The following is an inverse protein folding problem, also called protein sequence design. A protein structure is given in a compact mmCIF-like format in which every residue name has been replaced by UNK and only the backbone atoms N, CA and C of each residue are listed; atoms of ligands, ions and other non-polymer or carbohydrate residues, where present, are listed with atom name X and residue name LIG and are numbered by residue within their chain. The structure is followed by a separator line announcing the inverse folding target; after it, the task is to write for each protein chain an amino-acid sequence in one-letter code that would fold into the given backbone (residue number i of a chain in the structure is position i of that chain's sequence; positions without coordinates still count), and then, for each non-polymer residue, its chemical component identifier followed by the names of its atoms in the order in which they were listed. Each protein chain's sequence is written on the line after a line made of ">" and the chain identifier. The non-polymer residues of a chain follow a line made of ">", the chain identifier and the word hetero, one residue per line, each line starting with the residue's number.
data_IF_182861253259
#
_entry.id   IF_182861253259
#
_cell.length_a   1.000
_cell.length_b   1.000
_cell.length_c   1.000
_cell.angle_alpha   90.00
_cell.angle_beta   90.00
_cell.angle_gamma   90.00
#
_symmetry.space_group_name_H-M   'P 1'
#
loop_
_entity.id
_entity.type
_entity.pdbx_description
1 polymer ?
#
# COMPACT_ATOMS: atom_id res chain seq x y z
N UNK A 1 16.57 9.76 -46.35
CA UNK A 1 15.24 10.30 -45.41
C UNK A 1 15.14 9.64 -44.42
N UNK A 2 16.21 10.22 -43.39
CA UNK A 2 16.87 9.14 -41.92
C UNK A 2 15.87 9.80 -41.04
N UNK A 3 14.47 8.69 -40.34
CA UNK A 3 14.14 8.93 -39.25
C UNK A 3 14.87 9.54 -38.09
N UNK A 4 14.34 11.01 -37.56
CA UNK A 4 14.60 11.35 -36.53
C UNK A 4 14.76 10.57 -35.21
N UNK A 5 15.59 10.37 -34.40
CA UNK A 5 15.67 9.79 -33.20
C UNK A 5 15.19 10.56 -31.85
N UNK A 6 13.76 10.09 -31.63
CA UNK A 6 13.10 10.84 -30.70
C UNK A 6 13.75 10.24 -29.12
N UNK A 7 14.45 11.42 -28.99
CA UNK A 7 15.43 11.03 -27.07
C UNK A 7 14.65 10.82 -26.41
N UNK A 8 14.12 9.53 -25.96
CA UNK A 8 13.10 9.29 -24.55
C UNK A 8 14.51 9.25 -23.70
N UNK A 9 13.86 10.34 -22.08
CA UNK A 9 14.58 10.32 -20.89
C UNK A 9 13.70 9.75 -20.19
N UNK A 10 14.01 8.55 -20.04
CA UNK A 10 13.33 8.29 -18.27
C UNK A 10 13.85 8.18 -17.19
N UNK A 11 13.21 8.84 -16.07
CA UNK A 11 14.18 8.65 -14.61
C UNK A 11 12.85 7.98 -13.76
N UNK A 12 13.19 6.74 -13.33
CA UNK A 12 12.94 5.95 -12.23
C UNK A 12 13.10 6.78 -11.01
N UNK A 13 12.05 7.41 -10.15
CA UNK A 13 12.00 7.80 -9.20
C UNK A 13 11.80 6.82 -8.28
N UNK A 14 12.26 6.54 -6.96
CA UNK A 14 11.42 5.51 -6.19
C UNK A 14 11.33 6.45 -5.02
N UNK A 15 9.32 6.12 -4.85
CA UNK A 15 8.99 6.88 -3.69
C UNK A 15 9.53 5.78 -2.36
N UNK A 16 9.24 6.80 -1.29
CA UNK A 16 9.52 5.95 0.11
C UNK A 16 7.99 6.25 0.74
N UNK A 17 6.74 6.42 0.46
CA UNK A 17 5.06 6.28 0.52
C UNK A 17 4.80 5.73 -0.31
N UNK A 18 3.71 4.67 -0.18
CA UNK A 18 2.60 4.16 -0.95
C UNK A 18 1.22 5.17 -0.70
N UNK A 19 1.15 5.38 -2.09
CA UNK A 19 -0.04 6.09 -2.09
C UNK A 19 -1.00 5.78 -3.70
N UNK A 20 -2.44 4.86 -3.62
CA UNK A 20 -3.23 4.64 -4.50
C UNK A 20 -4.83 4.42 -4.08
N UNK A 21 -5.51 4.31 -5.11
CA UNK A 21 -6.65 4.02 -4.56
C UNK A 21 -7.32 2.60 -5.10
N UNK A 22 -7.71 1.53 -4.09
CA UNK A 22 -7.51 0.37 -3.58
C UNK A 22 -9.22 0.32 -3.68
N UNK A 23 -9.75 -1.14 -4.75
CA UNK A 23 -10.58 -1.45 -4.42
C UNK A 23 -11.27 -2.27 -3.06
N UNK A 24 -12.31 -2.41 -2.90
CA UNK A 24 -13.21 -3.16 -1.88
C UNK A 24 -12.38 -4.35 -1.60
N UNK A 25 -11.51 -5.07 -0.97
CA UNK A 25 -10.80 -6.48 -0.51
C UNK A 25 -9.36 -6.45 -1.22
N UNK A 26 -9.27 -5.64 -2.39
CA UNK A 26 -7.82 -5.28 -3.02
C UNK A 26 -6.90 -5.06 -1.92
N UNK A 27 -5.62 -5.44 -1.84
CA UNK A 27 -4.16 -5.57 -1.15
C UNK A 27 -3.14 -4.52 -1.43
N UNK A 28 -3.31 -3.42 -0.91
CA UNK A 28 -1.79 -2.78 -0.61
C UNK A 28 -0.76 -3.78 -0.07
N UNK A 29 0.00 -3.45 -0.84
CA UNK A 29 1.60 -3.80 0.14
C UNK A 29 2.75 -3.06 0.44
N UNK A 30 3.38 -3.51 1.45
CA UNK A 30 4.05 -2.35 2.10
C UNK A 30 5.00 -3.39 2.69
N UNK A 31 6.50 -3.71 2.13
CA UNK A 31 7.35 -4.56 2.32
C UNK A 31 8.59 -4.04 3.03
N UNK A 32 8.69 -4.24 4.21
CA UNK A 32 10.02 -3.35 5.66
C UNK A 32 11.48 -4.47 5.36
N UNK A 33 12.48 -4.23 4.32
CA UNK A 33 13.49 -5.47 4.27
C UNK A 33 14.71 -4.65 4.91
N UNK A 34 15.12 -3.61 5.51
CA UNK A 34 16.18 -2.98 5.89
C UNK A 34 16.78 -3.86 7.47
N UNK A 35 16.04 -3.87 8.32
CA UNK A 35 16.21 -4.49 9.51
C UNK A 35 15.98 -3.61 10.62
N UNK A 36 15.39 -2.60 10.00
CA UNK A 36 15.16 -1.95 11.44
C UNK A 36 13.26 -1.70 11.83
N UNK A 37 13.21 -1.29 13.13
CA UNK A 37 12.20 -0.98 13.28
C UNK A 37 11.12 0.18 12.45
N UNK A 38 9.88 0.57 12.37
CA UNK A 38 9.66 1.58 11.63
C UNK A 38 8.04 1.53 12.19
N UNK A 39 7.50 2.96 11.77
CA UNK A 39 6.19 3.29 12.47
C UNK A 39 5.75 3.92 11.15
N UNK A 40 4.63 3.42 10.77
CA UNK A 40 4.29 3.85 9.45
C UNK A 40 3.05 4.65 9.83
N UNK A 41 2.81 5.34 9.22
CA UNK A 41 1.17 6.30 9.54
C UNK A 41 0.37 5.53 8.32
N UNK A 42 -0.68 5.14 8.21
CA UNK A 42 -1.66 5.08 7.33
C UNK A 42 -2.45 5.92 7.37
N UNK A 43 -2.94 6.41 5.99
CA UNK A 43 -3.82 7.43 5.88
C UNK A 43 -5.33 7.10 5.13
N UNK A 44 -6.37 7.37 4.79
CA UNK A 44 -7.56 6.24 4.28
C UNK A 44 -8.31 7.26 4.50
N UNK A 45 -9.47 6.86 3.94
CA UNK A 45 -11.00 7.11 4.02
C UNK A 45 -11.35 8.78 3.30
N UNK A 46 -12.17 9.07 3.13
CA UNK A 46 -12.83 10.67 2.28
C UNK A 46 -14.11 10.93 3.34
N UNK A 47 -15.32 10.43 3.25
CA UNK A 47 -16.25 11.30 4.04
C UNK A 47 -17.09 9.59 4.54
N UNK A 48 -17.84 9.86 5.91
CA UNK A 48 -18.93 9.06 6.87
C UNK A 48 -20.12 9.82 6.07
N UNK A 49 -21.34 8.74 5.96
CA UNK A 49 -21.08 7.55 5.39
C UNK A 49 -20.51 6.93 4.20
N UNK A 50 -19.64 5.98 4.45
CA UNK A 50 -19.52 5.43 3.09
C UNK A 50 -17.96 5.21 3.16
N UNK A 51 -16.84 5.75 4.20
CA UNK A 51 -15.41 5.23 4.24
C UNK A 51 -15.28 3.64 4.16
N UNK A 52 -14.16 3.67 3.88
CA UNK A 52 -13.85 1.65 3.95
C UNK A 52 -13.50 1.64 5.42
N UNK A 53 -13.22 0.44 5.63
CA UNK A 53 -12.65 0.17 6.84
C UNK A 53 -11.38 -0.89 6.44
N UNK A 54 -10.53 -0.47 7.34
CA UNK A 54 -9.21 -1.21 6.69
C UNK A 54 -8.83 -2.29 7.16
N UNK A 55 -8.53 -3.71 6.71
CA UNK A 55 -7.95 -4.80 7.80
C UNK A 55 -6.56 -4.55 7.02
N UNK A 56 -5.82 -4.97 8.80
CA UNK A 56 -4.44 -4.72 8.17
C UNK A 56 -3.85 -6.19 8.83
N UNK A 57 -2.72 -7.21 8.00
CA UNK A 57 -1.90 -7.89 8.50
C UNK A 57 -0.76 -7.61 8.21
N UNK A 58 0.28 -7.69 9.42
CA UNK A 58 1.45 -7.82 9.22
C UNK A 58 1.96 -9.44 9.78
N UNK A 59 2.91 -9.87 8.77
CA UNK A 59 3.93 -10.80 8.62
C UNK A 59 5.05 -10.17 9.19
N UNK A 60 5.73 -11.16 10.15
CA UNK A 60 6.63 -10.54 10.73
C UNK A 60 8.15 -11.72 9.92
N UNK A 61 9.40 -11.59 9.96
CA UNK A 61 10.75 -12.29 9.73
C UNK A 61 10.25 -14.41 10.17
N UNK A 62 9.16 -13.80 10.85
CA UNK A 62 9.35 -15.24 11.84
C UNK A 62 8.35 -16.08 11.06
N UNK A 63 7.65 -15.59 10.51
CA UNK A 63 5.96 -15.72 9.79
C UNK A 63 4.70 -16.03 10.79
N UNK A 64 5.07 -15.20 12.34
CA UNK A 64 3.88 -14.79 12.96
C UNK A 64 3.21 -13.65 12.48
N UNK A 65 1.89 -13.87 12.43
CA UNK A 65 0.72 -13.26 11.77
C UNK A 65 0.27 -12.23 12.65
N UNK A 66 0.09 -11.34 12.84
CA UNK A 66 -1.09 -10.22 13.38
C UNK A 66 -1.59 -9.17 12.52
N UNK A 67 -3.19 -8.72 13.26
CA UNK A 67 -3.89 -8.55 12.13
C UNK A 67 -4.48 -6.94 13.52
N UNK A 68 -5.02 -6.12 12.30
CA UNK A 68 -5.79 -5.12 12.83
C UNK A 68 -7.01 -4.94 12.29
N UNK A 69 -8.12 -4.62 12.66
CA UNK A 69 -9.17 -3.74 12.17
C UNK A 69 -9.41 -2.36 11.90
N UNK A 70 -9.49 -2.02 11.61
CA UNK A 70 -9.37 -0.47 11.64
C UNK A 70 -10.85 0.32 10.95
N UNK A 71 -11.75 0.94 11.23
CA UNK A 71 -12.78 1.70 11.09
C UNK A 71 -12.88 2.93 10.84
N UNK A 72 -12.68 3.82 9.74
CA UNK A 72 -12.63 5.19 9.98
C UNK A 72 -14.87 5.42 10.13
N UNK A 73 -15.51 5.37 9.92
CA UNK A 73 -16.69 5.84 10.27
C UNK A 73 -17.13 4.42 11.60
N UNK A 74 -17.87 5.32 13.20
CA UNK A 74 -18.14 3.93 13.61
C UNK A 74 -19.19 3.35 13.21
N UNK A 75 -19.24 2.02 12.89
CA UNK A 75 -20.12 1.28 12.43
C UNK A 75 -20.75 0.57 13.73
N UNK A 76 -19.58 0.40 15.04
CA UNK A 76 -20.34 -0.28 16.00
C UNK A 76 -20.17 -1.91 15.89
N UNK A 77 -19.01 -2.59 15.05
CA UNK A 77 -18.64 -4.20 15.03
C UNK A 77 -17.31 -4.05 15.73
N UNK A 78 -16.73 -5.16 15.45
CA UNK A 78 -15.50 -5.71 16.22
C UNK A 78 -14.32 -4.70 15.81
N UNK A 79 -14.05 -3.70 15.02
CA UNK A 79 -12.89 -2.71 14.46
C UNK A 79 -13.07 -1.74 15.20
N UNK A 80 -11.72 -1.45 15.58
CA UNK A 80 -11.47 -0.42 16.37
C UNK A 80 -11.58 1.09 15.77
N UNK A 81 -12.61 2.01 15.91
CA UNK A 81 -12.75 3.16 15.36
C UNK A 81 -11.55 4.02 15.73
N UNK A 82 -10.92 4.27 14.50
CA UNK A 82 -10.28 5.76 14.46
C UNK A 82 -10.63 6.96 14.47
N UNK A 83 -10.31 7.70 15.22
CA UNK A 83 -10.77 9.28 15.44
C UNK A 83 -9.98 10.26 15.15
N UNK A 84 -9.08 10.16 14.66
CA UNK A 84 -7.50 10.60 14.29
C UNK A 84 -7.46 11.54 12.76
N UNK A 85 -7.79 12.93 12.50
CA UNK A 85 -8.12 13.06 11.34
C UNK A 85 -6.78 12.55 10.10
N UNK A 86 -6.96 12.12 9.13
CA UNK A 86 -5.85 12.52 8.23
C UNK A 86 -5.21 13.63 7.81
N UNK A 87 -4.07 13.81 7.22
CA UNK A 87 -3.78 15.39 6.61
C UNK A 87 -4.39 15.17 5.06
N UNK A 88 -3.73 15.99 4.52
CA UNK A 88 -4.15 16.13 2.64
C UNK A 88 -5.39 15.95 2.37
N UNK A 89 -6.54 15.84 3.24
CA UNK A 89 -8.27 15.43 2.79
C UNK A 89 -8.38 13.99 3.33
N UNK A 90 -7.29 13.53 3.31
CA UNK A 90 -7.47 11.74 4.36
C UNK A 90 -8.30 12.07 5.80
N UNK A 91 -9.49 11.41 5.53
CA UNK A 91 -10.51 10.93 6.72
C UNK A 91 -9.87 10.88 8.13
N UNK A 92 -9.03 9.82 7.63
CA UNK A 92 -8.18 9.09 8.95
C UNK A 92 -6.99 8.68 8.81
N UNK A 93 -6.01 8.58 9.99
CA UNK A 93 -5.05 8.67 10.10
C UNK A 93 -4.93 7.42 11.72
N UNK A 94 -3.35 6.56 11.02
CA UNK A 94 -3.15 6.07 12.17
C UNK A 94 -1.81 5.65 12.42
N UNK A 95 -1.21 5.55 13.44
CA UNK A 95 0.62 5.30 13.43
C UNK A 95 0.80 3.60 13.97
N UNK A 96 1.14 2.75 12.89
CA UNK A 96 1.31 1.16 13.18
C UNK A 96 2.72 0.94 13.18
N UNK A 97 3.28 0.55 14.96
CA UNK A 97 4.93 0.21 15.05
C UNK A 97 4.86 -1.09 14.17
N UNK A 98 5.60 -0.84 13.24
CA UNK A 98 6.25 -2.67 12.72
C UNK A 98 7.61 -3.01 13.07
N UNK A 99 7.64 -4.46 13.29
CA UNK A 99 8.79 -4.67 13.48
C UNK A 99 9.55 -5.01 12.60
N UNK A 100 11.18 -4.96 12.98
CA UNK A 100 12.08 -5.46 11.37
C UNK A 100 11.47 -6.14 10.41
N UNK A 101 11.99 -6.01 8.96
CA UNK A 101 11.76 -7.31 8.30
C UNK A 101 10.32 -7.50 7.63
N UNK A 102 9.44 -6.87 8.19
CA UNK A 102 7.97 -6.96 8.08
C UNK A 102 7.24 -6.77 6.81
N UNK A 103 6.21 -7.65 6.42
CA UNK A 103 5.73 -7.18 5.23
C UNK A 103 4.12 -6.90 5.89
N UNK A 104 3.59 -5.92 5.29
CA UNK A 104 2.76 -5.54 5.78
C UNK A 104 1.65 -5.64 4.62
N UNK A 105 -0.38 -6.38 4.65
CA UNK A 105 -0.94 -6.05 4.08
C UNK A 105 -1.96 -4.81 4.26
N UNK A 106 -2.65 -4.37 3.29
CA UNK A 106 -3.40 -3.23 4.26
C UNK A 106 -4.80 -3.74 2.78
N UNK A 107 -6.25 -3.82 3.72
CA UNK A 107 -7.36 -4.15 2.50
C UNK A 107 -8.39 -3.36 3.33
N UNK A 108 -8.58 -2.60 1.71
CA UNK A 108 -10.42 -1.75 2.83
C UNK A 108 -11.38 -2.93 2.08
N UNK A 109 -12.34 -2.66 3.22
CA UNK A 109 -13.63 -3.03 3.91
C UNK A 109 -14.57 -2.78 3.62
N UNK A 110 -15.74 -2.72 3.37
CA UNK A 110 -17.15 -2.21 2.81
C UNK A 110 -17.25 -1.41 1.98
N UNK A 111 -15.76 -0.79 1.41
CA UNK A 111 -15.89 0.28 0.21
C UNK A 111 -14.51 0.51 -0.65
N UNK A 112 -14.24 0.94 -1.37
CA UNK A 112 -13.41 1.52 -1.80
C UNK A 112 -12.48 2.23 -0.85
N UNK A 113 -11.23 2.57 -0.96
CA UNK A 113 -10.47 3.43 -0.25
C UNK A 113 -9.24 3.87 -1.28
N UNK A 114 -9.11 5.35 -1.07
CA UNK A 114 -8.31 5.99 -1.04
C UNK A 114 -6.37 5.91 0.12
N UNK A 115 -5.91 5.02 -0.01
CA UNK A 115 -4.75 4.73 0.54
C UNK A 115 -3.50 5.20 0.46
N UNK A 116 -3.00 6.04 1.48
CA UNK A 116 -1.24 6.69 1.57
C UNK A 116 -0.67 5.82 2.64
N UNK A 117 0.46 5.04 2.74
CA UNK A 117 1.15 4.81 4.07
C UNK A 117 2.50 5.60 3.36
N UNK A 118 2.65 6.26 4.93
CA UNK A 118 4.18 6.83 5.01
C UNK A 118 5.37 6.28 6.03
N UNK A 119 6.08 6.67 6.04
CA UNK A 119 7.28 6.33 7.31
C UNK A 119 8.76 6.80 7.56
N UNK A 120 9.58 6.97 8.38
CA UNK A 120 10.74 7.29 7.72
C UNK A 120 11.75 5.99 7.48
N UNK A 121 12.15 6.45 6.29
CA UNK A 121 13.02 6.06 5.55
C UNK A 121 12.64 4.49 5.20
N UNK A 122 11.38 4.24 4.74
CA UNK A 122 10.53 3.41 4.48
C UNK A 122 11.50 2.89 2.73
N UNK A 123 11.83 1.57 2.73
CA UNK A 123 12.49 1.00 1.39
C UNK A 123 11.51 1.60 0.01
N UNK A 124 11.67 1.68 -0.96
CA UNK A 124 10.99 2.13 -2.33
C UNK A 124 9.94 1.31 -1.97
N UNK A 125 9.06 2.12 -1.86
CA UNK A 125 7.08 1.50 -1.87
C UNK A 125 6.58 1.59 -3.28
N UNK A 126 7.31 2.14 -3.68
CA UNK A 126 6.68 2.66 -5.75
C UNK A 126 7.22 2.56 -6.05
N UNK A 127 7.50 2.52 -7.42
CA UNK A 127 8.21 3.45 -8.61
C UNK A 127 7.42 4.42 -9.46
N UNK A 128 8.09 5.24 -9.50
CA UNK A 128 7.24 6.52 -10.24
C UNK A 128 8.03 6.30 -11.40
N UNK A 129 7.52 6.05 -12.85
CA UNK A 129 8.27 6.26 -14.10
C UNK A 129 7.54 7.25 -14.52
N UNK A 130 8.05 8.38 -14.41
CA UNK A 130 8.10 9.55 -15.18
C UNK A 130 8.96 9.44 -16.56
N UNK A 131 7.85 9.18 -17.94
CA UNK A 131 8.45 9.49 -19.25
C UNK A 131 8.23 10.56 -19.85
N UNK A 132 8.80 11.65 -20.57
CA UNK A 132 8.83 12.65 -21.24
C UNK A 132 9.44 12.26 -22.52
N UNK A 133 8.88 12.54 -23.39
CA UNK A 133 9.38 12.79 -24.76
C UNK A 133 8.94 14.20 -25.11
N UNK A 134 10.06 14.58 -26.16
CA UNK A 134 9.59 16.18 -26.59
C UNK A 134 10.17 15.95 -27.84
N UNK A 135 8.85 15.91 -28.75
CA UNK A 135 8.89 15.90 -29.96
C UNK A 135 9.51 17.23 -30.58
N UNK A 136 9.64 17.63 -31.85
CA UNK A 136 10.49 18.68 -32.70
C UNK A 136 8.90 19.98 -32.88
N UNK A 137 7.67 19.87 -32.31
CA UNK A 137 6.78 20.67 -33.10
C UNK A 137 5.90 20.58 -31.33
N UNK A 138 7.09 20.93 -30.50
CA UNK A 138 6.78 21.76 -28.97
C UNK A 138 5.85 21.25 -28.04
N UNK A 139 4.82 19.71 -28.65
CA UNK A 139 3.82 19.25 -27.78
C UNK A 139 4.53 18.21 -26.99
N UNK A 140 4.71 18.87 -25.75
CA UNK A 140 5.23 18.04 -24.51
C UNK A 140 4.00 16.68 -23.99
N UNK A 141 4.14 15.35 -24.01
CA UNK A 141 3.06 14.36 -23.38
C UNK A 141 3.80 14.10 -21.88
N UNK A 142 3.68 14.37 -20.77
CA UNK A 142 4.24 13.68 -19.81
C UNK A 142 3.13 12.57 -19.13
N UNK A 143 3.35 11.09 -18.95
CA UNK A 143 2.83 10.27 -18.90
C UNK A 143 3.73 10.06 -17.53
N UNK A 144 2.75 10.09 -16.52
CA UNK A 144 3.16 9.98 -14.82
C UNK A 144 2.54 8.50 -15.26
N UNK A 145 3.20 7.14 -14.63
CA UNK A 145 2.65 5.91 -14.22
C UNK A 145 3.39 5.46 -12.81
N UNK A 146 2.61 5.90 -11.71
CA UNK A 146 2.71 5.00 -10.71
C UNK A 146 2.50 3.44 -10.60
N UNK A 147 3.96 2.43 -10.43
CA UNK A 147 3.74 0.99 -10.65
C UNK A 147 4.29 0.73 -9.12
N UNK A 148 3.04 0.19 -8.26
CA UNK A 148 3.66 -0.69 -7.06
C UNK A 148 4.20 -1.80 -7.12
N UNK A 149 5.12 -2.08 -6.42
CA UNK A 149 6.16 -3.66 -6.21
C UNK A 149 4.77 -4.46 -6.51
N UNK A 150 4.58 -5.57 -7.92
CA UNK A 150 4.06 -6.39 -7.67
C UNK A 150 3.58 -8.00 -6.45
N UNK A 151 2.50 -7.39 -5.49
CA UNK A 151 2.39 -7.86 -4.72
C UNK A 151 2.03 -9.58 -5.12
N UNK A 152 2.65 -10.37 -4.62
CA UNK A 152 2.24 -11.48 -4.40
C UNK A 152 0.67 -12.07 -4.20
N UNK A 153 0.23 -12.52 -5.18
CA UNK A 153 -1.62 -13.07 -5.00
C UNK A 153 -1.97 -13.36 -3.72
N UNK A 154 -2.97 -13.08 -3.33
CA UNK A 154 -3.59 -13.38 -1.95
C UNK A 154 -4.00 -14.61 -1.55
N UNK A 155 -3.78 -15.40 -3.20
CA UNK A 155 -4.21 -16.84 -2.93
C UNK A 155 -3.67 -17.85 -1.69
N UNK A 156 -2.10 -17.43 -1.66
CA UNK A 156 -1.73 -17.84 -0.81
C UNK A 156 -1.60 -18.12 0.82
N UNK A 157 -2.66 -17.27 1.32
CA UNK A 157 -3.36 -16.75 3.04
C UNK A 157 -3.85 -17.97 3.43
N UNK A 158 -4.22 -19.32 2.80
CA UNK A 158 -4.73 -20.26 3.33
C UNK A 158 -4.18 -21.67 2.65
N UNK A 159 -3.01 -22.18 3.40
CA UNK A 159 -3.09 -23.50 3.39
C UNK A 159 -3.48 -24.56 4.85
N UNK A 160 -4.88 -24.81 4.92
CA UNK A 160 -5.10 -25.35 5.68
C UNK A 160 -4.53 -27.05 6.40
N UNK A 161 -3.35 -26.69 6.28
CA UNK A 161 -2.56 -28.41 6.57
C UNK A 161 -3.57 -29.23 8.10
N UNK A 162 -4.55 -30.10 7.60
CA UNK A 162 -5.15 -30.95 8.59
C UNK A 162 -4.52 -32.10 8.35
N UNK A 163 -2.72 -32.06 9.20
CA UNK A 163 -2.46 -33.29 9.42
C UNK A 163 -3.05 -33.99 10.39
N UNK A 164 -4.02 -35.19 9.65
CA UNK A 164 -4.69 -36.10 10.71
C UNK A 164 -3.55 -37.04 10.82
N UNK A 165 -2.98 -37.55 12.57
CA UNK A 165 -2.04 -38.21 12.80
C UNK A 165 -0.85 -38.51 11.96
N UNK A 166 0.34 -37.27 12.42
CA UNK A 166 1.34 -38.43 12.82
C UNK A 166 1.94 -39.09 13.90
N UNK A 167 1.23 -40.28 13.85
CA UNK A 167 2.16 -41.35 14.75
C UNK A 167 3.93 -41.60 14.91
N UNK A 168 4.53 -41.12 16.01
CA UNK A 168 6.24 -41.46 15.83
C UNK A 168 6.09 -42.70 15.31
#
# INVERSE_FOLDING_TARGET
>A
MTVDDVRVTYSVNGEDFLEGIYQENETATVVLGDGVLHTLTIEWGESCPGAASLLIAVIDSSNQLERYGWNACDLGDDFTYVADPGDDGYLRKKELAVAANSLVRIRPVYNQATIRVSGDNLPVQAYGIDSQAQSPTLESKAIQVSRTVPAAPAIFDYVLFSGTNIVK
#
